data_IF_009921730059
#
_entry.id   IF_009921730059
#
_cell.length_a   1.000
_cell.length_b   1.000
_cell.length_c   1.000
_cell.angle_alpha   90.00
_cell.angle_beta   90.00
_cell.angle_gamma   90.00
#
_symmetry.space_group_name_H-M   'P 1'
#
loop_
_entity.id
_entity.type
_entity.pdbx_description
1 polymer ?
#
# COMPACT_ATOMS: atom_id res chain seq x y z
N UNK A 1 -0.18 21.98 -8.04
CA UNK A 1 0.42 20.65 -8.22
C UNK A 1 1.47 20.96 -8.85
N UNK A 2 2.93 20.32 -8.45
CA UNK A 2 4.29 20.29 -8.99
C UNK A 2 3.79 19.77 -10.82
N UNK A 3 5.14 20.18 -11.55
CA UNK A 3 5.12 19.89 -13.44
C UNK A 3 6.61 19.71 -12.91
N UNK A 4 7.27 18.72 -13.72
CA UNK A 4 8.61 18.74 -14.50
C UNK A 4 8.71 19.34 -16.01
N UNK A 5 9.75 20.31 -15.92
CA UNK A 5 9.99 20.36 -17.18
C UNK A 5 11.36 20.07 -17.89
N UNK A 6 11.71 19.64 -18.82
CA UNK A 6 12.49 19.10 -19.58
C UNK A 6 13.42 19.77 -20.04
N UNK A 7 12.72 20.93 -20.86
CA UNK A 7 13.29 22.07 -21.27
C UNK A 7 14.39 22.78 -20.30
N UNK A 8 13.91 22.63 -19.31
CA UNK A 8 14.59 23.55 -17.94
C UNK A 8 16.29 23.29 -17.75
N UNK A 9 15.93 21.46 -17.44
CA UNK A 9 16.89 20.26 -17.38
C UNK A 9 18.33 20.30 -18.18
N UNK A 10 19.46 20.90 -17.68
CA UNK A 10 20.89 19.87 -18.28
C UNK A 10 21.28 19.21 -18.24
N UNK A 11 20.36 18.08 -17.86
CA UNK A 11 21.12 16.52 -17.03
C UNK A 11 19.65 15.89 -17.70
N UNK A 12 18.28 16.22 -18.50
CA UNK A 12 17.80 15.25 -18.83
C UNK A 12 17.68 14.89 -20.46
N UNK A 13 17.48 13.39 -20.68
CA UNK A 13 18.34 13.22 -21.40
C UNK A 13 16.85 12.26 -22.23
N UNK A 14 16.23 12.94 -23.31
CA UNK A 14 14.53 11.90 -24.12
C UNK A 14 15.57 11.00 -24.54
N UNK A 15 15.32 9.79 -24.79
CA UNK A 15 16.13 8.36 -24.95
C UNK A 15 15.35 8.11 -26.48
N UNK A 16 14.49 8.79 -26.91
CA UNK A 16 13.68 8.35 -28.29
C UNK A 16 13.66 6.99 -28.94
N UNK A 17 13.17 6.13 -27.39
CA UNK A 17 13.24 4.07 -27.66
C UNK A 17 11.91 4.33 -27.32
N UNK A 18 11.14 4.64 -27.88
CA UNK A 18 9.65 4.28 -27.91
C UNK A 18 8.51 5.34 -26.95
N UNK A 19 7.39 5.05 -27.22
CA UNK A 19 6.28 5.31 -26.26
C UNK A 19 6.23 4.66 -24.81
N UNK A 20 5.87 5.78 -24.09
CA UNK A 20 5.81 5.52 -22.52
C UNK A 20 3.83 5.89 -22.40
N UNK A 21 3.24 4.10 -22.23
CA UNK A 21 2.05 3.99 -21.95
C UNK A 21 2.40 3.44 -20.62
N UNK A 22 1.25 3.70 -19.65
CA UNK A 22 0.64 2.67 -18.68
C UNK A 22 -0.95 3.10 -18.27
N UNK A 23 -1.53 2.01 -17.65
CA UNK A 23 -2.90 1.96 -17.27
C UNK A 23 -3.23 1.35 -15.99
N UNK A 24 -3.59 1.52 -15.26
CA UNK A 24 -3.79 0.92 -13.74
C UNK A 24 -5.07 0.63 -13.72
N UNK A 25 -5.37 -0.36 -12.67
CA UNK A 25 -6.42 -0.90 -12.52
C UNK A 25 -7.56 -0.20 -11.85
N UNK A 26 -7.49 0.92 -12.05
CA UNK A 26 -8.51 1.81 -11.52
C UNK A 26 -8.99 2.65 -13.01
N UNK A 27 -8.32 2.16 -14.12
CA UNK A 27 -8.88 2.11 -15.50
C UNK A 27 -7.86 3.82 -15.45
N UNK A 28 -6.93 4.58 -14.57
CA UNK A 28 -6.32 5.81 -15.03
C UNK A 28 -5.13 4.95 -16.00
N UNK A 29 -4.99 6.48 -17.16
CA UNK A 29 -4.08 5.81 -17.61
C UNK A 29 -2.82 7.25 -17.60
N UNK A 30 -1.35 6.89 -17.98
CA UNK A 30 -0.76 8.18 -18.25
C UNK A 30 -0.22 7.57 -20.17
N UNK A 31 0.52 8.32 -20.97
CA UNK A 31 1.20 8.60 -22.06
C UNK A 31 2.03 9.34 -22.24
N UNK A 32 3.19 9.44 -22.55
CA UNK A 32 4.13 9.96 -23.06
C UNK A 32 5.30 9.39 -23.65
N UNK A 33 6.12 10.23 -23.10
CA UNK A 33 7.86 9.62 -23.69
C UNK A 33 8.69 9.11 -22.71
N UNK A 34 9.64 8.27 -23.06
CA UNK A 34 10.78 8.01 -22.21
C UNK A 34 11.64 9.24 -22.06
N UNK A 35 12.57 9.23 -20.68
CA UNK A 35 13.42 10.04 -20.26
C UNK A 35 14.37 9.53 -19.24
N UNK A 36 15.43 10.02 -19.09
CA UNK A 36 16.64 9.90 -18.17
C UNK A 36 16.77 11.20 -17.28
N UNK A 37 16.90 11.21 -16.07
CA UNK A 37 17.17 12.55 -15.39
C UNK A 37 17.92 12.14 -13.94
N UNK A 38 18.40 13.08 -13.49
CA UNK A 38 19.23 13.09 -12.09
C UNK A 38 18.29 13.39 -11.17
N UNK A 39 17.49 12.76 -10.08
CA UNK A 39 17.22 12.73 -9.14
C UNK A 39 17.65 12.76 -7.89
N UNK A 40 17.43 13.79 -6.75
CA UNK A 40 18.00 14.00 -5.87
C UNK A 40 16.98 13.55 -4.42
N UNK A 41 17.75 12.52 -3.90
CA UNK A 41 16.87 12.06 -2.32
C UNK A 41 17.97 12.43 -1.42
N UNK A 42 17.19 13.29 -0.40
CA UNK A 42 17.56 13.69 0.67
C UNK A 42 19.15 14.37 0.57
N UNK A 43 19.29 15.03 -0.91
CA UNK A 43 20.43 15.84 -1.04
C UNK A 43 21.40 14.79 -1.55
N UNK A 44 21.28 13.16 -2.20
CA UNK A 44 22.10 12.39 -2.56
C UNK A 44 21.27 12.53 -3.81
N UNK A 45 22.91 12.56 -5.02
CA UNK A 45 22.01 12.69 -6.32
C UNK A 45 22.18 11.13 -7.16
N UNK A 46 21.28 10.81 -7.98
CA UNK A 46 21.14 9.59 -8.08
C UNK A 46 21.18 9.92 -9.83
N UNK A 47 22.16 9.99 -10.92
CA UNK A 47 22.24 9.92 -12.11
C UNK A 47 21.56 8.86 -13.06
N UNK A 48 21.10 9.47 -14.04
CA UNK A 48 20.59 8.56 -14.99
C UNK A 48 19.32 7.33 -14.66
N UNK A 49 18.21 8.10 -13.70
CA UNK A 49 16.95 7.40 -13.99
C UNK A 49 15.81 7.42 -14.86
N UNK A 50 15.79 5.95 -15.28
CA UNK A 50 14.83 6.41 -16.34
C UNK A 50 13.41 5.73 -15.43
N UNK A 51 12.48 7.04 -16.50
CA UNK A 51 11.42 7.76 -16.15
C UNK A 51 10.60 7.76 -17.07
N UNK A 52 9.31 7.51 -17.37
CA UNK A 52 7.98 8.27 -18.13
C UNK A 52 7.63 9.69 -18.20
N UNK A 53 8.09 10.08 -18.92
CA UNK A 53 7.40 11.79 -19.05
C UNK A 53 6.26 11.62 -19.52
N UNK A 54 5.15 11.81 -18.85
CA UNK A 54 3.71 11.94 -19.42
C UNK A 54 3.76 13.46 -19.83
N UNK A 55 3.30 13.27 -20.61
CA UNK A 55 2.56 14.19 -21.62
C UNK A 55 0.96 14.43 -21.01
N UNK A 56 0.07 13.51 -21.21
CA UNK A 56 -1.25 13.47 -21.17
C UNK A 56 -1.07 12.12 -20.12
N UNK A 57 -2.12 12.19 -18.96
CA UNK A 57 -2.69 11.70 -18.01
C UNK A 57 -4.02 11.75 -17.73
N UNK A 58 -5.06 10.85 -17.03
CA UNK A 58 -6.50 11.14 -17.03
C UNK A 58 -6.74 11.54 -15.54
N UNK A 59 -5.58 11.47 -14.52
CA UNK A 59 -5.67 11.87 -13.18
C UNK A 59 -4.64 13.11 -12.74
N UNK A 60 -4.99 13.90 -12.28
CA UNK A 60 -3.71 15.15 -11.79
C UNK A 60 -3.19 14.51 -10.67
N UNK A 61 -1.90 13.96 -11.24
CA UNK A 61 -1.25 13.15 -9.98
C UNK A 61 0.15 13.97 -10.13
N UNK A 62 0.79 14.07 -8.78
CA UNK A 62 1.94 14.65 -9.63
C UNK A 62 3.68 14.01 -9.63
N UNK A 63 3.25 12.67 -10.20
CA UNK A 63 4.02 11.78 -10.55
C UNK A 63 3.69 10.31 -9.61
N UNK A 64 4.32 9.53 -10.38
CA UNK A 64 4.15 8.02 -9.60
C UNK A 64 5.84 7.17 -9.20
N UNK A 65 6.17 7.54 -8.28
CA UNK A 65 7.67 6.19 -7.93
C UNK A 65 7.33 5.18 -7.70
N UNK A 66 7.08 4.14 -9.22
CA UNK A 66 7.35 2.97 -8.78
C UNK A 66 8.39 1.84 -8.34
N UNK A 67 8.55 1.39 -7.43
CA UNK A 67 9.32 1.06 -6.50
C UNK A 67 9.55 -0.70 -6.63
N UNK A 68 8.24 -1.43 -7.28
CA UNK A 68 8.22 -2.62 -7.58
C UNK A 68 9.52 -3.40 -8.46
N UNK A 69 9.29 -4.74 -8.83
CA UNK A 69 9.99 -5.08 -9.77
C UNK A 69 10.59 -4.60 -11.31
N UNK A 70 11.39 -4.79 -10.98
CA UNK A 70 11.53 -4.23 -12.96
C UNK A 70 10.77 -5.04 -14.21
N UNK A 71 10.37 -6.41 -13.94
CA UNK A 71 9.99 -7.64 -14.37
C UNK A 71 8.22 -6.78 -14.73
N UNK A 72 7.85 -5.58 -14.54
CA UNK A 72 5.93 -4.51 -14.22
C UNK A 72 6.32 -3.95 -14.52
N UNK A 73 7.70 -3.32 -14.66
CA UNK A 73 7.81 -2.10 -15.67
C UNK A 73 6.92 -1.85 -16.90
N UNK A 74 5.82 -0.98 -17.29
CA UNK A 74 5.35 -0.80 -18.34
C UNK A 74 6.10 -0.37 -19.90
N UNK A 75 7.02 -1.55 -19.79
CA UNK A 75 7.51 -1.72 -21.70
C UNK A 75 7.18 -2.78 -22.53
N UNK A 76 6.18 -2.93 -22.56
CA UNK A 76 5.88 -4.36 -22.97
C UNK A 76 3.82 -4.05 -23.53
N UNK A 77 3.85 -5.19 -24.12
CA UNK A 77 2.30 -5.11 -23.91
C UNK A 77 1.61 -4.26 -25.04
N UNK A 78 2.37 -2.97 -25.59
CA UNK A 78 1.36 -1.98 -26.13
C UNK A 78 2.05 -1.39 -27.53
N UNK A 79 1.47 -0.76 -28.55
CA UNK A 79 2.32 -0.18 -29.42
C UNK A 79 3.12 0.64 -29.31
N UNK A 80 3.53 0.74 -29.99
CA UNK A 80 5.33 1.22 -29.51
C UNK A 80 6.13 1.38 -28.49
N UNK A 81 5.79 0.51 -27.38
CA UNK A 81 6.57 0.05 -26.20
C UNK A 81 8.51 -0.68 -26.89
N UNK A 82 9.14 0.21 -25.82
CA UNK A 82 10.53 -0.33 -25.94
C UNK A 82 10.61 -1.59 -26.04
N UNK A 83 10.29 -2.75 -25.55
CA UNK A 83 10.42 -4.20 -25.25
C UNK A 83 11.84 -4.35 -24.61
N UNK A 84 12.18 -3.80 -23.75
CA UNK A 84 13.57 -3.57 -22.87
C UNK A 84 12.89 -3.01 -21.30
N UNK A 85 13.58 -3.78 -20.32
CA UNK A 85 13.27 -3.02 -18.91
C UNK A 85 14.38 -2.81 -18.67
N UNK A 86 14.42 -1.96 -17.60
CA UNK A 86 15.43 -1.06 -16.96
C UNK A 86 15.66 -1.30 -15.80
N UNK A 87 17.18 -0.41 -15.00
CA UNK A 87 16.98 -0.44 -13.64
C UNK A 87 16.38 0.52 -13.28
N UNK A 88 15.01 0.52 -12.66
CA UNK A 88 14.41 1.22 -11.45
C UNK A 88 15.20 1.58 -10.19
N UNK A 89 14.15 2.71 -9.73
CA UNK A 89 15.00 3.31 -8.78
C UNK A 89 15.93 2.57 -7.61
N UNK A 90 14.93 1.36 -6.85
CA UNK A 90 15.52 1.22 -5.83
C UNK A 90 16.78 0.03 -6.93
N UNK A 91 17.11 0.13 -7.93
CA UNK A 91 17.81 -1.36 -8.18
C UNK A 91 19.13 -0.41 -8.72
N UNK A 92 18.90 0.68 -8.96
CA UNK A 92 19.51 2.35 -9.30
C UNK A 92 20.33 2.78 -7.89
N UNK A 93 19.46 2.43 -6.69
CA UNK A 93 20.98 2.72 -5.29
C UNK A 93 21.06 1.79 -5.42
N UNK A 94 21.39 -0.03 -5.79
CA UNK A 94 22.26 -0.40 -5.39
C UNK A 94 23.44 -0.57 -6.59
N UNK A 95 23.04 0.01 -7.68
CA UNK A 95 24.02 -0.15 -8.49
C UNK A 95 25.24 1.23 -8.16
N UNK A 96 23.91 2.39 -7.72
CA UNK A 96 25.17 3.04 -7.12
C UNK A 96 26.29 3.11 -5.78
N UNK A 97 25.74 2.00 -5.57
CA UNK A 97 26.72 1.35 -4.24
C UNK A 97 25.91 1.94 -3.33
N UNK A 98 24.37 2.57 -3.12
CA UNK A 98 24.07 3.05 -1.75
C UNK A 98 23.24 2.46 -0.96
N UNK A 99 22.93 1.30 -1.52
CA UNK A 99 22.56 0.16 -0.80
C UNK A 99 22.77 -1.03 -0.97
N UNK A 100 23.20 -2.24 -0.04
CA UNK A 100 24.24 -3.34 -0.49
C UNK A 100 23.06 -4.70 -1.02
N UNK A 101 21.81 -4.16 -0.51
CA UNK A 101 20.34 -5.32 -1.37
C UNK A 101 19.07 -4.29 -1.78
N UNK A 102 18.89 -4.71 -2.69
CA UNK A 102 17.37 -3.99 -3.30
C UNK A 102 16.32 -4.70 -2.03
N UNK A 103 16.21 -3.79 -1.45
CA UNK A 103 14.90 -3.90 -0.11
C UNK A 103 15.00 -2.11 0.44
N UNK A 104 13.47 -2.25 0.62
CA UNK A 104 13.44 -1.02 1.88
C UNK A 104 12.12 -1.38 2.73
N UNK A 105 12.45 -0.73 3.67
CA UNK A 105 11.54 -0.35 4.77
C UNK A 105 10.30 0.59 4.86
N UNK A 106 8.43 0.35 4.90
CA UNK A 106 8.13 1.30 4.82
C UNK A 106 7.41 1.43 6.16
N UNK A 107 6.96 2.60 6.30
CA UNK A 107 6.30 2.97 7.79
C UNK A 107 5.12 4.15 7.63
N UNK A 108 4.03 4.05 7.14
CA UNK A 108 3.21 5.22 6.95
C UNK A 108 2.40 6.09 7.95
N UNK A 109 3.22 5.56 8.80
CA UNK A 109 2.60 6.18 10.37
C UNK A 109 1.04 5.77 10.50
N UNK A 110 0.64 6.87 11.61
CA UNK A 110 -1.06 6.55 11.93
C UNK A 110 -1.64 7.28 10.97
N UNK A 111 -2.24 7.39 10.80
CA UNK A 111 -3.49 7.96 9.57
C UNK A 111 -3.54 9.49 9.55
N UNK A 112 -3.39 10.31 10.73
CA UNK A 112 -3.52 11.60 11.21
C UNK A 112 -2.25 12.14 11.44
N UNK A 113 -1.14 11.57 11.18
CA UNK A 113 0.61 12.17 11.64
C UNK A 113 0.85 12.99 10.11
N UNK A 114 -0.15 12.72 9.40
CA UNK A 114 0.63 13.64 7.77
C UNK A 114 1.79 13.07 7.25
N UNK A 115 2.52 12.16 8.00
CA UNK A 115 3.91 12.17 7.71
C UNK A 115 4.47 10.51 7.78
N UNK A 116 4.83 9.66 6.91
CA UNK A 116 5.28 8.75 7.29
C UNK A 116 6.66 8.24 6.97
N UNK A 117 7.20 7.70 6.78
CA UNK A 117 8.88 6.67 5.98
C UNK A 117 9.40 5.85 5.25
N UNK A 118 9.88 6.34 4.37
CA UNK A 118 10.56 4.71 3.52
C UNK A 118 12.36 4.84 3.79
N UNK A 119 12.41 3.59 4.31
CA UNK A 119 14.27 3.53 4.22
C UNK A 119 14.63 2.17 3.06
N UNK A 120 15.32 3.05 2.23
CA UNK A 120 15.93 2.21 1.27
C UNK A 120 16.83 1.76 1.73
N UNK A 121 17.41 -0.08 1.57
CA UNK A 121 18.38 -0.71 1.95
C UNK A 121 18.27 -1.44 3.67
N UNK A 122 17.63 -0.61 4.35
CA UNK A 122 17.55 -0.80 5.85
C UNK A 122 16.23 -0.85 6.84
N UNK A 123 16.03 -1.15 7.90
CA UNK A 123 14.94 -1.09 8.77
C UNK A 123 15.45 0.03 9.73
N UNK A 124 14.00 0.51 9.95
CA UNK A 124 14.14 1.50 11.64
C UNK A 124 13.97 0.52 12.78
N UNK A 125 14.74 0.24 13.80
CA UNK A 125 13.58 -0.96 14.65
C UNK A 125 12.96 -0.29 15.72
N UNK A 126 12.64 1.18 15.68
CA UNK A 126 12.02 1.84 16.47
C UNK A 126 10.19 1.79 15.78
N UNK A 127 9.83 1.86 14.75
CA UNK A 127 8.95 2.05 14.36
C UNK A 127 7.96 0.39 14.30
N UNK A 128 8.39 -0.51 14.78
CA UNK A 128 7.27 -1.78 15.12
C UNK A 128 7.34 -2.31 16.37
N UNK A 129 6.41 -3.14 16.85
CA UNK A 129 6.57 -3.58 18.36
C UNK A 129 6.71 -5.45 17.64
N UNK A 130 7.33 -5.96 18.20
CA UNK A 130 7.66 -7.05 19.18
C UNK A 130 8.71 -7.44 17.64
N UNK A 131 8.42 -8.95 17.28
CA UNK A 131 9.67 -9.55 16.03
C UNK A 131 9.39 -8.93 14.49
N UNK A 132 10.38 -8.96 14.28
CA UNK A 132 10.09 -9.09 12.91
C UNK A 132 10.00 -10.12 12.17
N UNK A 133 9.19 -10.41 11.44
CA UNK A 133 8.51 -11.93 11.27
C UNK A 133 8.66 -12.10 9.72
N UNK A 134 9.58 -12.66 9.05
CA UNK A 134 10.28 -12.69 7.39
C UNK A 134 9.55 -13.91 6.69
N UNK A 135 8.37 -13.72 5.91
CA UNK A 135 7.85 -14.87 4.97
C UNK A 135 8.45 -14.70 3.28
N UNK A 136 8.37 -15.93 2.81
CA UNK A 136 8.32 -15.79 0.93
C UNK A 136 7.32 -14.77 0.43
N UNK A 137 7.70 -13.92 -0.32
CA UNK A 137 6.54 -13.42 -1.27
C UNK A 137 5.90 -15.03 -2.50
N UNK A 138 4.91 -14.66 -2.65
CA UNK A 138 3.89 -15.64 -3.86
C UNK A 138 4.14 -15.55 -5.12
N UNK A 139 4.83 -16.22 -5.74
CA UNK A 139 4.65 -16.30 -6.72
C UNK A 139 2.91 -16.48 -7.80
N UNK A 140 2.42 -15.16 -8.06
CA UNK A 140 0.96 -15.22 -8.66
C UNK A 140 1.03 -16.09 -10.01
N UNK A 141 1.98 -15.93 -10.85
CA UNK A 141 1.77 -16.07 -12.11
C UNK A 141 3.13 -17.15 -12.19
N UNK A 142 3.06 -18.25 -11.81
CA UNK A 142 4.05 -19.69 -12.03
C UNK A 142 4.12 -20.38 -13.50
N UNK A 143 3.59 -20.13 -14.05
CA UNK A 143 3.25 -20.02 -15.25
C UNK A 143 3.98 -19.45 -16.34
N UNK A 144 4.11 -18.45 -16.01
CA UNK A 144 4.24 -17.21 -16.80
C UNK A 144 5.76 -16.85 -16.10
N UNK A 145 6.18 -16.58 -15.09
CA UNK A 145 7.45 -16.23 -14.49
C UNK A 145 7.99 -17.36 -13.57
N UNK A 146 9.14 -17.28 -13.37
CA UNK A 146 10.23 -18.61 -12.17
C UNK A 146 10.05 -18.20 -11.38
N UNK A 147 10.04 -16.58 -10.76
CA UNK A 147 9.77 -16.14 -9.44
C UNK A 147 9.01 -14.92 -9.01
N UNK A 148 8.76 -14.37 -8.00
CA UNK A 148 7.51 -13.29 -7.50
C UNK A 148 7.76 -12.28 -8.82
N UNK A 149 6.49 -11.39 -9.10
CA UNK A 149 6.20 -10.73 -9.62
C UNK A 149 5.75 -9.63 -9.18
N UNK A 150 5.37 -9.73 -8.07
CA UNK A 150 4.78 -9.07 -7.29
C UNK A 150 4.73 -9.20 -5.61
N UNK A 151 4.54 -7.49 -5.22
CA UNK A 151 4.85 -8.01 -3.83
C UNK A 151 3.51 -8.49 -2.90
N UNK A 152 3.03 -9.69 -3.39
CA UNK A 152 2.22 -10.34 -2.51
C UNK A 152 2.86 -11.50 -1.52
N UNK A 153 2.10 -11.45 -0.63
CA UNK A 153 2.50 -12.43 0.66
C UNK A 153 1.09 -13.52 0.54
N UNK A 154 0.94 -14.48 1.95
CA UNK A 154 0.15 -15.06 2.08
C UNK A 154 -0.54 -14.83 3.57
N UNK A 155 -1.50 -14.52 2.99
CA UNK A 155 -2.47 -14.02 4.03
C UNK A 155 -3.24 -15.73 4.42
N UNK A 156 -3.34 -16.14 5.94
CA UNK A 156 -3.59 -17.30 6.47
C UNK A 156 -5.27 -17.10 6.86
N UNK A 157 -5.56 -16.32 7.23
CA UNK A 157 -7.12 -15.78 8.04
C UNK A 157 -7.11 -14.38 8.16
N UNK A 158 -8.37 -14.22 8.22
CA UNK A 158 -9.10 -12.59 8.89
C UNK A 158 -10.07 -12.76 9.60
N UNK A 159 -10.31 -11.86 10.22
CA UNK A 159 -11.44 -11.83 11.01
C UNK A 159 -11.51 -10.46 11.89
N UNK A 160 -12.27 -10.21 12.63
CA UNK A 160 -12.86 -9.10 13.23
C UNK A 160 -13.08 -9.69 14.71
N UNK A 161 -12.53 -8.65 15.65
CA UNK A 161 -13.24 -8.68 17.10
C UNK A 161 -13.49 -6.84 17.38
N UNK A 162 -14.75 -7.55 18.54
CA UNK A 162 -14.68 -6.14 19.63
C UNK A 162 -14.37 -6.50 21.15
N UNK A 163 -13.45 -6.19 21.26
CA UNK A 163 -12.87 -6.44 23.14
C UNK A 163 -13.80 -6.21 24.28
N UNK A 164 -14.44 -5.05 23.86
CA UNK A 164 -15.24 -4.48 24.62
C UNK A 164 -16.56 -5.22 25.11
N UNK A 165 -17.34 -5.12 23.71
CA UNK A 165 -18.60 -5.83 23.52
C UNK A 165 -18.53 -7.48 23.36
N UNK A 166 -17.16 -7.57 23.78
CA UNK A 166 -16.62 -9.41 24.04
C UNK A 166 -17.50 -10.30 22.68
N UNK A 167 -17.61 -9.76 21.54
CA UNK A 167 -17.75 -10.34 20.05
C UNK A 167 -16.86 -10.27 19.10
N UNK A 168 -16.67 -11.71 18.68
CA UNK A 168 -15.70 -11.36 17.40
C UNK A 168 -16.48 -12.66 15.99
N UNK A 169 -15.21 -12.55 14.93
CA UNK A 169 -15.90 -13.58 13.44
C UNK A 169 -14.49 -14.13 12.84
N UNK A 170 -14.60 -14.83 12.60
CA UNK A 170 -13.43 -15.18 11.20
C UNK A 170 -13.97 -15.57 10.37
N UNK A 171 -13.53 -14.61 9.76
CA UNK A 171 -14.48 -14.10 8.02
C UNK A 171 -13.75 -15.56 6.58
N UNK A 172 -12.28 -15.90 7.35
CA UNK A 172 -11.60 -16.56 6.35
C UNK A 172 -10.86 -17.65 6.80
N UNK A 173 -10.11 -18.91 6.95
CA UNK A 173 -8.94 -19.36 7.07
C UNK A 173 -7.97 -20.52 5.74
N UNK A 174 -8.97 -19.77 4.80
CA UNK A 174 -7.98 -19.96 3.38
C UNK A 174 -7.33 -19.12 2.70
N UNK A 175 -5.94 -20.43 2.87
CA UNK A 175 -4.91 -19.10 2.04
C UNK A 175 -4.70 -18.13 0.96
N UNK A 176 -4.68 -17.68 0.94
CA UNK A 176 -4.66 -16.49 -0.12
C UNK A 176 -3.52 -15.52 -0.46
N UNK A 177 -3.36 -14.90 -2.00
CA UNK A 177 -2.04 -14.61 -2.17
C UNK A 177 -2.47 -12.76 -1.97
N UNK A 178 -1.99 -11.94 -0.77
CA UNK A 178 -2.20 -10.56 -0.89
C UNK A 178 -1.61 -9.86 -1.14
N UNK A 179 -1.79 -8.47 -2.18
CA UNK A 179 -1.42 -7.72 -2.14
C UNK A 179 -0.52 -6.60 -1.70
N UNK A 180 0.68 -6.03 -0.77
CA UNK A 180 1.03 -4.85 -0.21
C UNK A 180 1.75 -3.93 -1.18
N UNK A 181 0.46 -2.89 -1.26
CA UNK A 181 0.17 -1.62 -2.21
C UNK A 181 0.31 -0.70 -1.81
N UNK A 182 0.78 0.12 -1.54
CA UNK A 182 0.90 1.81 -0.86
C UNK A 182 0.88 2.66 -2.44
N UNK A 183 -0.20 2.10 -2.95
CA UNK A 183 -0.23 3.18 -4.59
C UNK A 183 -2.21 2.43 -4.48
N UNK A 184 -2.18 1.80 -3.62
CA UNK A 184 -3.82 1.44 -3.73
C UNK A 184 -4.07 2.26 -2.05
N UNK A 185 -5.03 3.10 -1.78
CA UNK A 185 -5.72 3.85 -0.54
C UNK A 185 -6.53 3.26 -0.14
N UNK A 186 -7.61 2.02 -0.49
CA UNK A 186 -8.70 0.98 0.41
C UNK A 186 -7.94 -0.23 0.51
N UNK A 187 -8.58 -1.15 1.10
CA UNK A 187 -8.62 -2.15 1.53
C UNK A 187 -9.42 -3.15 0.40
N UNK A 188 -9.17 -3.92 -0.59
CA UNK A 188 -9.56 -4.69 -1.97
C UNK A 188 -9.58 -5.84 -1.43
N UNK A 189 -11.04 -6.48 -1.29
CA UNK A 189 -11.39 -7.90 -1.14
C UNK A 189 -12.14 -8.45 -1.72
N UNK A 190 -11.77 -9.81 -1.99
CA UNK A 190 -13.14 -10.22 -2.98
C UNK A 190 -14.40 -10.37 -2.26
N UNK A 191 -15.42 -10.58 -2.70
CA UNK A 191 -16.69 -9.85 -2.41
C UNK A 191 -17.27 -10.42 -1.27
N UNK A 192 -17.03 -11.91 -1.00
CA UNK A 192 -17.60 -12.45 -0.37
C UNK A 192 -17.12 -12.20 1.47
N UNK A 193 -15.60 -12.35 1.48
CA UNK A 193 -14.78 -11.49 2.45
C UNK A 193 -15.58 -10.29 2.71
N UNK A 194 -15.23 -9.19 1.66
CA UNK A 194 -15.42 -7.73 1.88
C UNK A 194 -17.09 -7.52 2.65
N UNK A 195 -18.00 -8.77 1.86
CA UNK A 195 -19.37 -8.22 2.96
C UNK A 195 -19.38 -9.00 4.17
N UNK A 196 -18.89 -10.12 4.39
CA UNK A 196 -18.69 -10.40 5.98
C UNK A 196 -17.98 -9.42 7.00
N UNK A 197 -16.52 -8.29 6.59
CA UNK A 197 -16.24 -7.12 7.40
C UNK A 197 -17.12 -6.27 7.60
N UNK A 198 -18.09 -5.93 5.87
CA UNK A 198 -18.67 -4.81 6.75
C UNK A 198 -19.85 -5.34 7.50
N UNK A 199 -20.61 -6.47 7.44
CA UNK A 199 -21.60 -6.65 8.65
C UNK A 199 -20.76 -6.81 9.84
N UNK A 200 -19.89 -7.19 9.88
CA UNK A 200 -19.19 -7.23 11.31
C UNK A 200 -19.52 -5.71 12.14
N UNK A 201 -19.31 -4.91 11.54
CA UNK A 201 -20.07 -3.41 12.10
C UNK A 201 -21.25 -2.64 11.44
N UNK A 202 -22.05 -3.71 11.09
CA UNK A 202 -23.30 -3.30 10.37
C UNK A 202 -22.91 -2.50 9.43
N UNK A 203 -22.24 -2.61 8.41
CA UNK A 203 -21.98 -1.77 7.60
C UNK A 203 -22.82 -2.08 6.04
N UNK A 204 -23.57 -1.51 5.18
CA UNK A 204 -24.53 -2.04 4.31
C UNK A 204 -23.64 -1.16 2.44
N UNK A 205 -23.62 -1.94 1.52
CA UNK A 205 -23.09 -1.30 0.41
C UNK A 205 -23.90 -0.29 -0.05
N UNK A 206 -23.40 1.46 -0.59
CA UNK A 206 -24.48 1.87 -1.50
C UNK A 206 -23.88 2.12 -2.92
N UNK A 207 -24.62 1.34 -3.61
CA UNK A 207 -24.19 1.69 -4.52
C UNK A 207 -24.66 3.38 -5.66
N UNK A 208 -25.06 3.96 -4.93
CA UNK A 208 -25.36 5.37 -5.32
C UNK A 208 -23.66 6.11 -4.67
N UNK A 209 -23.36 5.62 -3.63
CA UNK A 209 -21.53 6.28 -2.84
C UNK A 209 -20.45 5.26 -3.82
N UNK A 210 -21.01 4.00 -4.18
CA UNK A 210 -19.56 3.07 -4.46
C UNK A 210 -19.42 2.16 -3.70
N UNK A 211 -19.38 2.31 -2.53
CA UNK A 211 -18.64 1.89 -1.40
C UNK A 211 -19.61 1.65 -0.28
N UNK A 212 -19.37 0.40 0.81
CA UNK A 212 -19.91 0.35 2.15
C UNK A 212 -20.04 1.71 2.92
N UNK A 213 -21.36 1.83 3.10
CA UNK A 213 -21.66 3.05 4.50
C UNK A 213 -22.25 2.50 5.74
N UNK A 214 -21.88 2.77 6.82
CA UNK A 214 -22.55 2.61 8.35
C UNK A 214 -22.69 4.24 8.81
N UNK A 215 -23.21 3.95 10.30
CA UNK A 215 -23.36 5.07 11.13
C UNK A 215 -22.04 5.19 11.15
N UNK A 216 -21.22 6.72 11.57
CA UNK A 216 -19.95 6.30 12.23
C UNK A 216 -19.75 6.30 13.22
N UNK A 217 -18.82 5.37 13.70
CA UNK A 217 -18.65 4.93 14.71
C UNK A 217 -18.15 5.76 15.92
N UNK A 218 -18.01 5.27 17.55
CA UNK A 218 -18.01 6.44 18.85
C UNK A 218 -16.10 6.16 18.72
N UNK A 219 -15.58 7.25 18.80
CA UNK A 219 -14.10 7.23 18.70
C UNK A 219 -13.38 6.21 20.11
N UNK A 220 -14.52 5.68 20.73
CA UNK A 220 -14.41 4.58 22.29
C UNK A 220 -14.74 3.57 21.95
N UNK A 221 -14.82 2.96 20.01
CA UNK A 221 -15.11 1.88 19.80
C UNK A 221 -13.74 1.25 19.63
N UNK A 222 -13.38 0.33 20.12
CA UNK A 222 -12.33 -1.05 20.50
C UNK A 222 -12.37 -2.01 19.28
N UNK A 223 -13.30 -1.83 18.17
CA UNK A 223 -13.26 -3.32 17.28
C UNK A 223 -11.48 -2.84 16.21
N UNK A 224 -11.49 -4.07 15.98
CA UNK A 224 -10.04 -4.10 15.17
C UNK A 224 -10.73 -5.50 14.37
N UNK A 225 -9.60 -4.76 13.29
CA UNK A 225 -9.77 -6.00 11.94
C UNK A 225 -8.32 -6.90 12.06
N UNK A 226 -8.49 -8.41 12.32
CA UNK A 226 -7.40 -9.29 12.79
C UNK A 226 -7.03 -9.67 11.25
N UNK A 227 -5.37 -8.94 10.83
CA UNK A 227 -5.49 -10.04 9.57
C UNK A 227 -4.12 -11.35 9.93
N UNK A 228 -4.25 -12.15 9.83
CA UNK A 228 -3.44 -13.25 10.36
C UNK A 228 -2.88 -14.05 8.75
N UNK A 229 -1.08 -14.11 9.60
CA UNK A 229 -0.23 -14.41 8.49
C UNK A 229 0.12 -15.60 9.11
N UNK A 230 -0.33 -16.45 10.27
CA UNK A 230 -0.20 -17.50 10.70
C UNK A 230 0.98 -17.34 11.62
N UNK A 231 2.34 -16.98 11.97
CA UNK A 231 2.90 -16.50 13.12
C UNK A 231 2.68 -15.16 13.92
N UNK A 232 2.17 -14.44 12.77
CA UNK A 232 1.82 -13.00 12.95
C UNK A 232 0.25 -12.58 12.76
N UNK A 233 -0.02 -11.68 13.50
CA UNK A 233 -0.91 -11.15 13.34
C UNK A 233 -1.35 -9.61 13.56
N UNK A 234 -1.63 -8.85 12.62
CA UNK A 234 -1.60 -7.46 11.97
C UNK A 234 -3.02 -7.05 12.44
N UNK A 235 -3.19 -5.88 13.64
CA UNK A 235 -4.55 -5.63 14.08
C UNK A 235 -4.51 -4.18 13.39
N UNK A 236 -5.84 -3.81 12.33
CA UNK A 236 -6.01 -2.64 12.16
C UNK A 236 -7.22 -2.10 13.25
N UNK A 237 -7.00 -0.99 13.62
CA UNK A 237 -8.36 -0.59 14.53
C UNK A 237 -9.37 -0.10 13.40
N UNK A 238 -10.77 -0.73 14.09
CA UNK A 238 -11.74 0.09 12.97
C UNK A 238 -11.78 1.85 12.14
N UNK A 239 -11.09 2.38 13.53
CA UNK A 239 -10.79 4.02 13.37
C UNK A 239 -9.96 4.36 11.84
N UNK A 240 -8.97 3.32 11.59
CA UNK A 240 -8.04 3.26 10.61
C UNK A 240 -8.99 2.75 8.81
N UNK A 241 -10.48 2.46 9.13
CA UNK A 241 -10.83 1.64 8.24
C UNK A 241 -12.59 2.70 7.95
N UNK A 242 -12.65 4.02 8.39
CA UNK A 242 -13.92 4.44 8.45
C UNK A 242 -13.25 6.10 8.03
N UNK A 243 -13.71 6.47 6.17
CA UNK A 243 -13.46 7.61 6.02
C UNK A 243 -14.97 8.51 6.70
N UNK A 244 -13.99 9.20 7.02
CA UNK A 244 -15.03 10.77 7.61
C UNK A 244 -16.30 11.01 6.13
N UNK A 245 -17.69 11.50 7.15
CA UNK A 245 -19.05 11.89 6.01
C UNK A 245 -18.61 13.07 5.12
N UNK A 246 -18.79 13.33 4.10
CA UNK A 246 -18.88 14.80 3.33
C UNK A 246 -19.46 15.48 4.24
N UNK A 247 -20.47 15.36 4.51
CA UNK A 247 -21.43 16.61 5.33
C UNK A 247 -21.72 16.04 6.83
N UNK A 248 -22.30 17.07 8.01
CA UNK A 248 -22.06 16.79 9.17
C UNK A 248 -23.23 16.01 9.28
N UNK A 249 -23.20 14.66 10.39
CA UNK A 249 -24.51 14.09 10.42
C UNK A 249 -24.74 12.96 9.12
N UNK A 250 -23.92 12.52 8.49
CA UNK A 250 -23.97 12.10 7.32
C UNK A 250 -23.33 10.57 7.98
N UNK A 251 -23.41 9.56 6.87
CA UNK A 251 -22.69 8.51 6.76
C UNK A 251 -21.15 8.09 6.35
N UNK A 252 -20.73 7.81 7.53
CA UNK A 252 -19.21 7.01 7.05
C UNK A 252 -18.81 6.08 6.15
N UNK A 253 -18.33 6.06 5.44
CA UNK A 253 -16.94 5.30 4.02
C UNK A 253 -16.88 4.12 5.33
N UNK A 254 -17.03 3.10 4.77
CA UNK A 254 -16.09 1.70 5.36
C UNK A 254 -15.18 1.45 4.22
N UNK A 255 -13.39 1.84 4.55
CA UNK A 255 -12.78 1.57 3.28
C UNK A 255 -11.88 0.18 3.19
N UNK A 256 -13.04 -1.03 2.84
CA UNK A 256 -13.03 -1.84 2.13
C UNK A 256 -13.82 -1.75 0.54
N UNK A 257 -13.22 -2.07 -0.34
CA UNK A 257 -14.26 -2.02 -1.78
C UNK A 257 -13.97 -4.02 -2.00
N UNK A 258 -15.27 -4.09 -2.52
CA UNK A 258 -15.64 -5.59 -2.93
C UNK A 258 -14.81 -5.65 -4.46
N UNK A 259 -14.08 -6.94 -4.58
CA UNK A 259 -13.97 -7.13 -6.06
C UNK A 259 -14.29 -8.75 -6.32
N UNK A 260 -13.95 -9.11 -7.69
CA UNK A 260 -14.25 -10.22 -7.67
C UNK A 260 -13.07 -11.36 -7.18
N UNK A 261 -11.78 -11.32 -7.72
CA UNK A 261 -10.81 -12.06 -7.43
C UNK A 261 -9.24 -11.79 -6.98
N UNK A 262 -9.59 -10.79 -6.03
CA UNK A 262 -8.28 -10.06 -5.40
C UNK A 262 -8.36 -9.35 -4.27
N UNK A 263 -7.22 -9.75 -3.86
CA UNK A 263 -7.11 -9.27 -2.29
C UNK A 263 -5.58 -8.18 -2.43
N UNK A 264 -6.22 -6.89 -2.17
CA UNK A 264 -5.13 -5.66 -2.11
C UNK A 264 -5.19 -5.21 -0.50
N UNK A 265 -3.99 -5.01 0.19
CA UNK A 265 -3.79 -4.31 1.45
C UNK A 265 -3.21 -3.06 0.84
N UNK A 266 -4.36 -1.83 0.68
CA UNK A 266 -3.40 -0.67 0.86
C UNK A 266 -3.33 0.34 2.01
N UNK A 267 -3.06 1.42 1.63
CA UNK A 267 -2.38 2.05 2.98
C UNK A 267 -3.40 1.98 4.73
N UNK A 268 -4.62 1.65 4.05
CA UNK A 268 -5.50 1.58 5.35
C UNK A 268 -5.08 0.76 6.23
N UNK A 269 -4.80 -0.53 5.64
CA UNK A 269 -3.82 -1.74 6.46
C UNK A 269 -2.35 -1.28 6.50
N UNK A 270 -1.29 -1.11 5.63
CA UNK A 270 -0.32 -0.70 5.57
C UNK A 270 -0.05 0.51 6.61
N UNK A 271 -0.95 1.51 6.88
CA UNK A 271 -0.44 2.23 8.23
C UNK A 271 -0.62 1.70 9.85
N UNK A 272 -0.96 0.14 10.20
CA UNK A 272 -1.00 -0.23 10.89
C UNK A 272 -0.02 -1.22 11.06
N UNK A 273 0.78 -1.30 9.69
CA UNK A 273 2.00 -2.43 9.19
C UNK A 273 3.85 -1.57 9.62
N UNK A 274 4.50 -2.22 9.91
CA UNK A 274 5.94 -1.94 9.30
C UNK A 274 6.35 -3.36 8.72
N UNK A 275 6.56 -2.77 7.11
CA UNK A 275 7.14 -3.44 5.75
C UNK A 275 8.45 -3.32 5.77
N UNK A 276 8.90 -4.65 5.54
CA UNK A 276 10.47 -4.55 4.69
C UNK A 276 10.06 -5.47 3.60
N UNK A 277 10.52 -5.18 2.42
CA UNK A 277 10.57 -5.48 0.67
C UNK A 277 11.50 -5.75 1.16
N UNK A 278 12.15 -7.33 0.30
CA UNK A 278 13.52 -7.07 0.10
C UNK A 278 13.31 -8.13 -1.21
N UNK A 279 13.32 -7.31 -2.45
CA UNK A 279 13.09 -7.54 -3.61
C UNK A 279 14.35 -8.77 -4.21
N UNK A 280 15.54 -8.61 -3.73
CA UNK A 280 16.69 -9.24 -4.03
C UNK A 280 16.78 -10.79 -3.77
N UNK A 281 16.09 -11.01 -2.91
CA UNK A 281 15.46 -12.01 -1.99
C UNK A 281 14.28 -12.72 -2.02
N UNK A 282 13.45 -12.08 -2.38
CA UNK A 282 11.72 -12.51 -3.06
C UNK A 282 11.38 -12.53 -1.21
N UNK A 283 11.21 -12.09 -0.20
CA UNK A 283 10.85 -11.82 1.03
C UNK A 283 10.04 -10.72 1.24
N UNK A 284 9.15 -11.07 2.47
CA UNK A 284 8.48 -9.41 2.89
C UNK A 284 8.90 -10.18 4.71
N UNK A 285 9.14 -8.83 5.14
CA UNK A 285 8.66 -8.84 6.68
C UNK A 285 7.61 -7.85 7.50
N UNK A 286 7.31 -8.43 8.47
CA UNK A 286 6.16 -7.40 8.34
C UNK A 286 5.84 -7.80 10.26
N UNK A 287 5.53 -6.81 10.65
CA UNK A 287 5.75 -6.73 12.56
C UNK A 287 4.37 -5.57 12.60
N UNK A 288 3.98 -5.06 13.83
CA UNK A 288 3.13 -4.05 13.60
C UNK A 288 3.43 -3.25 14.12
N UNK A 289 2.88 -1.58 13.76
CA UNK A 289 3.57 -0.81 12.96
C UNK A 289 3.51 0.25 14.43
N UNK A 290 4.44 0.76 15.28
CA UNK A 290 4.48 1.41 16.34
C UNK A 290 4.28 3.24 16.24
N UNK A 291 3.07 3.78 16.23
CA UNK A 291 2.78 4.82 16.25
C UNK A 291 3.03 5.70 17.38
N UNK A 292 3.49 5.20 18.21
CA UNK A 292 4.59 6.20 19.32
C UNK A 292 6.11 6.36 19.22
N UNK A 293 6.52 6.26 17.64
CA UNK A 293 8.01 6.01 17.68
C UNK A 293 8.24 7.38 17.99
N UNK A 294 9.11 8.08 18.21
CA UNK A 294 9.67 9.65 18.06
C UNK A 294 10.81 9.34 17.37
N UNK A 295 11.28 10.58 16.56
CA UNK A 295 12.40 11.13 15.56
C UNK A 295 13.65 10.92 16.85
N UNK A 296 13.75 10.91 17.68
CA UNK A 296 14.63 10.59 18.77
C UNK A 296 14.90 9.15 18.72
N UNK A 297 14.31 8.19 18.85
CA UNK A 297 14.44 6.83 19.24
C UNK A 297 15.03 6.18 17.84
N UNK A 298 14.54 6.59 16.70
CA UNK A 298 15.35 6.39 15.35
C UNK A 298 16.66 5.30 15.76
N UNK A 299 16.49 3.94 15.10
CA UNK A 299 17.45 2.79 15.05
C UNK A 299 17.51 2.83 13.74
N UNK A 300 18.51 2.98 12.78
CA UNK A 300 17.95 2.30 11.25
C UNK A 300 19.60 1.54 11.54
N UNK A 301 19.51 0.24 10.51
CA UNK A 301 19.54 -0.92 10.65
C UNK A 301 20.12 -1.23 8.98
N UNK A 302 21.57 -1.39 8.41
CA UNK A 302 21.42 -1.81 7.49
C UNK A 302 21.13 -2.79 6.86
N UNK A 303 20.59 -3.61 6.33
CA UNK A 303 20.52 -4.90 5.72
C UNK A 303 21.36 -5.37 4.80
N UNK A 304 22.21 -6.24 5.36
CA UNK A 304 23.25 -6.98 4.21
C UNK A 304 22.83 -7.54 3.39
N UNK A 305 24.19 -8.22 2.40
CA UNK A 305 23.40 -8.58 0.71
C UNK A 305 22.68 -10.16 0.59
N UNK A 306 22.86 -10.80 2.01
CA UNK A 306 22.25 -11.78 2.33
C UNK A 306 20.40 -11.56 2.36
N UNK A 307 20.00 -10.37 2.89
CA UNK A 307 19.35 -10.29 2.91
C UNK A 307 18.30 -10.66 4.12
N UNK A 308 19.37 -11.06 5.18
CA UNK A 308 18.97 -11.38 6.31
C UNK A 308 18.62 -9.99 7.38
N UNK A 309 17.53 -9.94 7.90
CA UNK A 309 16.45 -8.95 8.39
C UNK A 309 17.52 -9.04 9.83
N UNK A 310 18.34 -7.70 10.28
CA UNK A 310 18.97 -7.56 11.48
C UNK A 310 17.71 -7.47 12.78
N UNK A 311 17.92 -8.82 13.76
CA UNK A 311 16.87 -9.27 14.96
C UNK A 311 15.66 -9.97 14.56
N UNK A 312 15.33 -10.08 13.06
CA UNK A 312 14.13 -10.25 12.67
C UNK A 312 14.49 -12.25 12.59
N UNK A 313 13.47 -12.88 12.50
CA UNK A 313 12.82 -14.29 12.29
C UNK A 313 12.21 -14.71 11.74
N UNK A 314 12.25 -15.86 10.53
CA UNK A 314 11.70 -16.75 9.66
C UNK A 314 10.50 -17.54 10.45
N UNK A 315 9.57 -17.10 9.53
CA UNK A 315 7.99 -17.05 9.38
C UNK A 315 7.95 -18.73 9.11
N UNK A 316 7.34 -20.12 9.71
CA UNK A 316 6.84 -21.17 9.82
C UNK A 316 5.41 -21.41 8.74
N UNK A 317 5.05 -20.23 8.76
CA UNK A 317 3.70 -20.17 7.90
C UNK A 317 3.71 -20.65 6.24
N UNK A 318 3.11 -21.63 5.85
CA UNK A 318 3.29 -22.33 4.60
C UNK A 318 2.36 -21.48 3.44
N UNK A 319 3.16 -20.93 2.25
CA UNK A 319 2.64 -19.99 1.25
C UNK A 319 1.37 -20.73 0.60
N UNK A 320 0.82 -19.36 -0.25
CA UNK A 320 -0.23 -19.89 -0.67
C UNK A 320 -0.10 -20.62 -2.23
N UNK A 321 -0.44 -22.14 -2.80
CA UNK A 321 -0.66 -22.71 -3.73
C UNK A 321 -1.27 -22.91 -5.06
N UNK A 322 -2.93 -22.77 -4.45
CA UNK A 322 -4.07 -22.77 -5.01
C UNK A 322 -5.03 -22.36 -4.97
N UNK A 323 -5.56 -21.89 -6.06
CA UNK A 323 -6.96 -20.84 -5.60
C UNK A 323 -8.13 -21.97 -4.92
N UNK A 324 -8.64 -21.87 -3.63
CA UNK A 324 -9.59 -22.76 -2.92
C UNK A 324 -10.88 -21.56 -2.57
N UNK A 325 -12.12 -22.10 -2.78
CA UNK A 325 -12.88 -21.56 -1.95
C UNK A 325 -13.05 -20.87 -0.66
N UNK A 326 -13.32 -19.45 -0.14
CA UNK A 326 -13.57 -19.39 1.06
C UNK A 326 -14.17 -20.34 1.78
N UNK A 327 -13.49 -21.11 2.64
CA UNK A 327 -14.15 -21.69 3.98
C UNK A 327 -13.45 -21.11 5.74
N UNK A 328 -13.82 -21.21 7.11
CA UNK A 328 -13.72 -21.13 8.54
C UNK A 328 -13.86 -22.45 8.62
N UNK A 329 -12.06 -22.49 8.98
CA UNK A 329 -11.87 -24.36 9.62
C UNK A 329 -11.61 -24.14 11.33
N UNK A 330 -11.52 -23.42 11.57
CA UNK A 330 -10.71 -22.72 12.87
C UNK A 330 -11.26 -21.60 13.14
N UNK A 331 -11.00 -20.96 14.04
CA UNK A 331 -11.12 -19.59 15.15
C UNK A 331 -9.90 -19.22 14.73
N UNK A 332 -9.04 -17.67 14.26
CA UNK A 332 -8.03 -17.45 14.56
C UNK A 332 -7.68 -16.99 15.67
N UNK A 333 -8.51 -16.85 16.64
CA UNK A 333 -7.97 -16.43 17.86
C UNK A 333 -8.19 -17.42 18.77
N UNK A 334 -6.86 -17.14 19.86
CA UNK A 334 -6.80 -18.11 20.29
C UNK A 334 -7.73 -18.25 21.70
N UNK A 335 -8.16 -19.23 21.69
CA UNK A 335 -9.13 -19.50 23.53
C UNK A 335 -10.53 -18.67 23.21
N UNK A 336 -11.40 -19.25 24.41
CA UNK A 336 -12.69 -19.05 23.99
C UNK A 336 -13.35 -17.57 25.49
N UNK A 337 -12.35 -16.57 25.39
CA UNK A 337 -13.41 -15.39 26.06
C UNK A 337 -14.20 -15.10 25.56
N UNK A 338 -15.11 -14.70 24.23
CA UNK A 338 -16.07 -14.05 23.74
C UNK A 338 -16.87 -15.00 22.76
N UNK A 339 -18.04 -14.57 22.52
CA UNK A 339 -19.35 -15.66 21.91
C UNK A 339 -18.68 -14.69 20.16
N UNK A 340 -18.49 -16.37 19.53
CA UNK A 340 -18.60 -16.20 18.58
C UNK A 340 -19.59 -15.50 17.67
N UNK A 341 -19.79 -14.45 17.09
CA UNK A 341 -21.18 -14.07 16.07
C UNK A 341 -21.46 -15.53 15.33
N UNK A 342 -22.00 -16.12 15.31
CA UNK A 342 -22.40 -17.50 14.95
C UNK A 342 -23.33 -16.85 13.44
N UNK A 343 -22.67 -17.14 12.36
CA UNK A 343 -23.19 -17.18 10.96
C UNK A 343 -24.56 -17.48 11.07
N UNK A 344 -25.04 -17.10 10.90
CA UNK A 344 -26.47 -17.13 10.95
C UNK A 344 -26.89 -17.56 9.14
N UNK A 345 -26.50 -18.74 9.66
CA UNK A 345 -27.26 -19.70 8.06
C UNK A 345 -28.35 -19.43 7.37
N UNK A 346 -28.81 -18.63 6.64
CA UNK A 346 -29.99 -18.67 6.44
C UNK A 346 -29.86 -19.60 5.05
N UNK A 347 -31.43 -20.60 5.89
CA UNK A 347 -31.26 -21.80 4.92
C UNK A 347 -31.44 -20.81 3.13
N UNK A 348 -31.48 -21.76 2.40
CA UNK A 348 -31.50 -21.81 0.70
C UNK A 348 -32.85 -22.38 0.63
N UNK A 349 -34.06 -21.68 1.32
CA UNK A 349 -35.24 -22.07 1.06
C UNK A 349 -36.11 -21.41 -0.21
N UNK A 350 -35.98 -22.20 -1.28
CA UNK A 350 -37.05 -21.66 -2.31
C UNK A 350 -38.24 -21.33 -1.79
N UNK A 351 -38.68 -20.28 -1.79
CA UNK A 351 -40.25 -19.79 -1.68
C UNK A 351 -40.45 -18.07 -2.83
N UNK A 352 -41.54 -18.41 -3.50
CA UNK A 352 -42.34 -18.02 -4.62
C UNK A 352 -42.68 -16.43 -3.96
N UNK A 353 -42.46 -15.42 -4.92
CA UNK A 353 -42.92 -14.13 -5.05
C UNK A 353 -43.99 -13.86 -4.12
N UNK A 354 -43.86 -13.17 -3.15
CA UNK A 354 -45.05 -12.02 -3.13
C UNK A 354 -44.49 -10.67 -2.74
N UNK A 355 -45.58 -10.03 -3.99
CA UNK A 355 -45.27 -8.32 -3.82
C UNK A 355 -46.09 -7.41 -2.79
N UNK A 356 -45.76 -6.77 -2.18
CA UNK A 356 -46.17 -5.97 -1.09
C UNK A 356 -45.25 -4.48 -1.15
N UNK A 357 -46.36 -3.53 -1.67
CA UNK A 357 -46.13 -2.11 -1.96
C UNK A 357 -45.51 -1.46 -0.48
N UNK A 358 -44.73 -1.09 -0.61
CA UNK A 358 -44.52 0.20 0.80
C UNK A 358 -43.81 1.42 -0.16
N UNK A 359 -44.53 2.83 -0.35
CA UNK A 359 -44.25 4.01 -0.95
C UNK A 359 -42.75 4.32 0.13
N UNK A 360 -41.96 4.40 -0.46
CA UNK A 360 -41.09 5.41 0.07
C UNK A 360 -40.90 6.78 0.08
N UNK A 361 -40.62 7.60 0.91
CA UNK A 361 -40.68 9.20 0.42
C UNK A 361 -39.20 9.44 0.31
N UNK A 362 -39.09 10.04 -0.91
CA UNK A 362 -38.03 10.68 -1.21
C UNK A 362 -37.22 11.89 -0.16
N UNK A 363 -36.14 11.94 0.18
CA UNK A 363 -35.37 13.20 -0.03
C UNK A 363 -34.09 12.97 -1.32
N UNK A 364 -34.53 14.19 -1.84
CA UNK A 364 -32.86 13.91 -3.22
C UNK A 364 -32.31 15.05 -2.29
N UNK A 365 -30.95 14.35 -2.00
CA UNK A 365 -29.57 14.76 -1.81
C UNK A 365 -28.60 14.03 -3.18
N UNK A 366 -28.26 14.97 -3.80
CA UNK A 366 -26.86 14.48 -5.34
C UNK A 366 -25.87 14.50 -4.62
N UNK A 367 -24.91 13.75 -4.47
CA UNK A 367 -23.42 13.75 -4.22
C UNK A 367 -23.07 13.82 -5.83
N UNK A 368 -22.19 14.73 -5.18
CA UNK A 368 -21.30 14.87 -6.71
C UNK A 368 -20.15 14.10 -6.94
N UNK A 369 -20.34 13.43 -8.43
CA UNK A 369 -19.35 12.53 -8.55
C UNK A 369 -18.37 13.26 -8.57
N UNK A 370 -16.98 12.44 -7.45
CA UNK A 370 -15.68 13.09 -7.53
C UNK A 370 -14.99 11.50 -7.71
N UNK A 371 -14.24 11.27 -8.75
CA UNK A 371 -13.31 10.55 -8.68
C UNK A 371 -12.13 11.25 -8.28
N UNK A 372 -12.01 10.86 -6.94
CA UNK A 372 -10.81 11.87 -6.54
C UNK A 372 -9.84 10.93 -5.66
N UNK A 373 -8.89 10.78 -5.55
CA UNK A 373 -7.82 10.45 -5.00
C UNK A 373 -7.90 11.74 -3.87
N UNK A 374 -7.76 11.57 -2.65
CA UNK A 374 -7.89 12.53 -2.20
C UNK A 374 -6.69 12.88 -1.18
N UNK A 375 -5.66 13.97 -1.93
CA UNK A 375 -4.62 14.72 -1.28
C UNK A 375 -5.29 15.68 -0.32
N UNK A 376 -5.00 15.19 0.95
CA UNK A 376 -4.81 15.96 1.93
C UNK A 376 -4.28 17.81 1.73
N UNK A 377 -5.21 18.45 1.33
CA UNK A 377 -4.56 19.89 1.91
C UNK A 377 -4.79 20.14 2.80
N UNK A 378 -3.72 21.00 3.56
CA UNK A 378 -3.31 21.54 5.06
C UNK A 378 -2.97 22.90 4.34
N UNK A 379 -4.05 23.54 5.02
CA UNK A 379 -3.90 25.19 4.82
C UNK A 379 -3.45 25.71 5.90
N UNK A 380 -1.66 25.83 5.60
CA UNK A 380 -1.04 26.65 6.54
C UNK A 380 -1.33 28.14 7.04
N UNK A 381 -1.57 28.59 7.76
CA UNK A 381 -1.65 30.19 7.80
C UNK A 381 -0.32 30.38 7.92
N UNK A 382 0.23 32.03 7.34
CA UNK A 382 1.68 32.39 7.38
C UNK A 382 1.51 33.47 8.46
N UNK A 383 1.84 32.37 9.64
CA UNK A 383 2.80 33.48 10.94
C UNK A 383 3.92 33.87 10.49
N UNK A 384 4.24 34.89 10.28
CA UNK A 384 5.39 35.83 10.00
C UNK A 384 6.49 35.86 11.40
N UNK A 385 7.76 35.66 11.19
CA UNK A 385 8.58 35.47 12.01
C UNK A 385 9.84 35.92 11.10
N UNK A 386 10.63 36.71 11.57
CA UNK A 386 11.72 37.75 11.53
C UNK A 386 13.04 37.26 10.83
N UNK A 387 13.76 37.90 9.92
CA UNK A 387 15.05 37.70 9.31
C UNK A 387 15.73 37.61 10.16
N UNK A 388 16.83 36.69 10.28
CA UNK A 388 17.75 36.77 10.81
C UNK A 388 19.14 36.25 9.75
N UNK A 389 19.85 37.48 9.15
CA UNK A 389 20.94 36.97 8.49
C UNK A 389 22.40 36.28 9.22
N UNK A 390 22.73 34.89 8.40
CA UNK A 390 23.91 34.70 8.70
C UNK A 390 24.59 34.29 7.41
N UNK A 391 25.68 35.19 7.43
CA UNK A 391 26.55 35.58 6.26
C UNK A 391 27.56 34.00 6.61
N UNK A 392 27.35 33.31 5.72
CA UNK A 392 29.09 32.14 5.75
C UNK A 392 29.50 31.77 4.66
N UNK A 393 31.05 32.41 4.65
CA UNK A 393 31.63 32.61 3.40
C UNK A 393 32.14 31.06 2.29
N UNK A 394 32.04 31.46 1.22
CA UNK A 394 32.79 30.18 0.22
C UNK A 394 34.26 30.29 0.74
N UNK A 395 34.42 28.73 0.57
CA UNK A 395 35.83 28.00 0.46
C UNK A 395 35.61 27.00 -0.79
N UNK A 396 36.00 27.79 -2.05
CA UNK A 396 36.07 26.70 -2.94
C UNK A 396 37.19 25.68 -2.99
N UNK A 397 36.58 24.22 -2.64
CA UNK A 397 37.20 23.28 -3.13
C UNK A 397 37.38 22.15 -4.47
N UNK A 398 38.22 22.27 -4.94
CA UNK A 398 38.01 21.05 -6.48
C UNK A 398 37.44 20.04 -6.14
N UNK A 399 36.18 19.88 -6.51
CA UNK A 399 35.66 18.86 -6.93
C UNK A 399 36.45 17.40 -8.06
N UNK A 400 37.17 17.03 -7.99
CA UNK A 400 37.58 15.78 -8.81
C UNK A 400 35.98 14.96 -9.22
N UNK A 401 35.96 15.21 -10.55
CA UNK A 401 35.20 14.07 -11.09
C UNK A 401 34.80 12.43 -10.49
N UNK A 402 33.89 11.97 -10.26
CA UNK A 402 33.33 10.51 -9.22
C UNK A 402 33.91 10.16 -11.19
N UNK A 403 35.16 8.73 -10.95
CA UNK A 403 34.80 7.86 -12.11
C UNK A 403 33.48 7.46 -11.97
N UNK A 404 32.63 7.04 -13.03
CA UNK A 404 31.76 6.69 -13.75
C UNK A 404 31.35 5.31 -12.89
N UNK A 405 30.08 4.77 -12.30
CA UNK A 405 30.10 3.75 -12.02
C UNK A 405 29.75 2.58 -12.48
N UNK A 406 30.60 1.29 -12.62
CA UNK A 406 30.45 0.29 -13.37
C UNK A 406 29.18 0.17 -14.02
N UNK A 407 28.88 0.18 -15.51
CA UNK A 407 27.47 0.28 -15.84
C UNK A 407 26.51 -1.21 -15.58
N UNK A 408 25.24 -1.02 -14.38
CA UNK A 408 24.67 -2.00 -14.33
C UNK A 408 23.70 -2.65 -15.35
N UNK A 409 24.77 -3.21 -16.39
CA UNK A 409 24.70 -4.28 -17.31
C UNK A 409 23.30 -5.19 -17.06
N UNK A 410 22.05 -5.37 -17.28
CA UNK A 410 20.94 -5.66 -17.13
C UNK A 410 20.83 -7.86 -16.55
#
# INVERSE_FOLDING_TARGET
MSTYNENSSSTYQDLDNGRFYIIYADETFADGSWGKETVSVNGIDIPDIQFGLAKYATTPVSGVLGIGFPRRESVKGYEGAPDKYYPNFPQLLKCEQIIDVVAYSLFLNSPDSGMGSIVFGAIDESKFYGDLLTFPMVNEYPTIVDAPATLAMTIQGLGAQNKSGCERETFMTTKYPVLLDSGTSLLNAPKTIADKMASFVNASYSADEGIYILDCPDSADDIEYTFDFGDLQINVPLTSLILSPEVEGGYCGFAVQPTNDSMVLGDVFLSSAYVVFDLDNYKISLAQANWNASEDSKQVINIPTDGSIPGGKSATAEPWSTNEPFTVTSDIYSSAVCKSKSAVHLPTGSSSTTQSNVQARSPSARIARSRSTTTLSNTIQTGGFMNQTISAAMESSSATKPKAPPHCDQ
#
